data_IF_366147259265
#
_entry.id   IF_366147259265
#
_cell.length_a   1.000
_cell.length_b   1.000
_cell.length_c   1.000
_cell.angle_alpha   90.00
_cell.angle_beta   90.00
_cell.angle_gamma   90.00
#
_symmetry.space_group_name_H-M   'P 1'
#
loop_
_entity.id
_entity.type
_entity.pdbx_description
1 polymer ?
#
# COMPACT_ATOMS: atom_id res chain seq x y z
N UNK A 1 25.92 1.42 4.05
CA UNK A 1 26.61 0.63 4.79
C UNK A 1 25.12 -0.39 4.93
N UNK A 2 25.25 -1.56 4.82
CA UNK A 2 24.11 -2.47 4.22
C UNK A 2 22.97 -2.87 5.15
N UNK A 3 21.99 -2.91 5.55
CA UNK A 3 21.11 -3.18 6.42
C UNK A 3 20.52 -4.60 6.59
N UNK A 4 21.05 -5.92 5.42
CA UNK A 4 20.78 -7.21 4.68
C UNK A 4 21.83 -7.64 5.91
N UNK A 5 21.42 -8.47 7.01
CA UNK A 5 22.36 -9.16 7.59
C UNK A 5 21.50 -10.25 8.61
N UNK A 6 21.78 -11.31 8.79
CA UNK A 6 21.26 -12.49 9.52
C UNK A 6 21.14 -12.62 10.62
N UNK A 7 20.30 -12.40 12.03
CA UNK A 7 20.84 -12.46 13.17
C UNK A 7 21.11 -14.40 13.57
N UNK A 8 21.80 -14.82 13.35
CA UNK A 8 22.03 -16.32 13.87
C UNK A 8 21.35 -16.30 15.59
N UNK A 9 20.76 -17.43 15.42
CA UNK A 9 20.03 -18.06 16.69
C UNK A 9 20.27 -19.29 17.29
N UNK A 10 20.13 -19.82 18.24
CA UNK A 10 20.59 -21.57 18.91
C UNK A 10 19.08 -21.71 19.40
N UNK A 11 19.04 -23.10 19.07
CA UNK A 11 17.64 -23.42 19.63
C UNK A 11 17.89 -24.06 20.43
N UNK A 12 16.59 -23.63 20.99
CA UNK A 12 15.80 -24.95 22.02
C UNK A 12 14.27 -25.09 21.59
N UNK A 13 13.59 -26.27 21.26
CA UNK A 13 12.40 -26.52 21.04
C UNK A 13 11.41 -27.14 22.00
N UNK A 14 10.35 -26.51 22.54
CA UNK A 14 9.51 -27.72 22.64
C UNK A 14 8.48 -27.57 22.12
N UNK A 15 7.25 -28.55 22.31
CA UNK A 15 6.23 -28.56 21.12
C UNK A 15 5.22 -29.03 21.60
N UNK A 16 4.05 -28.02 21.69
CA UNK A 16 2.81 -27.86 22.01
C UNK A 16 1.75 -28.38 21.12
N UNK A 17 0.76 -29.16 21.32
CA UNK A 17 -0.05 -30.53 20.62
C UNK A 17 -1.13 -28.55 20.50
N UNK A 18 -2.20 -29.31 19.16
CA UNK A 18 -3.48 -28.46 19.58
C UNK A 18 -4.42 -29.07 19.98
N UNK A 19 -5.64 -28.88 20.62
CA UNK A 19 -6.87 -28.87 21.32
C UNK A 19 -8.02 -28.17 20.48
N UNK A 20 -9.07 -28.05 19.96
CA UNK A 20 -10.27 -28.34 19.31
C UNK A 20 -10.72 -27.16 18.34
N UNK A 21 -11.28 -27.45 17.52
CA UNK A 21 -11.63 -26.36 16.43
C UNK A 21 -12.83 -25.54 16.77
N UNK A 22 -12.10 -24.59 16.44
CA UNK A 22 -13.29 -22.83 16.68
C UNK A 22 -13.20 -22.00 15.59
N UNK A 23 -14.08 -21.64 14.73
CA UNK A 23 -14.44 -20.44 14.07
C UNK A 23 -14.13 -18.74 14.35
N UNK A 24 -12.59 -18.57 14.16
CA UNK A 24 -12.86 -16.94 13.37
C UNK A 24 -11.63 -16.85 12.25
N UNK A 25 -12.40 -15.75 11.87
CA UNK A 25 -11.67 -15.57 10.22
C UNK A 25 -11.03 -13.98 10.53
N UNK A 26 -9.96 -13.64 9.71
CA UNK A 26 -9.69 -12.06 9.61
C UNK A 26 -9.01 -12.61 8.04
N UNK A 27 -8.78 -11.23 7.57
CA UNK A 27 -8.46 -11.23 6.17
C UNK A 27 -7.54 -9.63 5.79
N UNK A 28 -6.10 -9.95 5.11
CA UNK A 28 -5.06 -9.05 4.90
C UNK A 28 -3.68 -9.43 5.20
N UNK A 29 -2.97 -9.43 3.68
CA UNK A 29 -1.96 -9.55 4.35
C UNK A 29 -0.47 -8.65 3.29
N UNK A 30 -0.24 -8.25 3.48
CA UNK A 30 0.41 -6.55 2.69
C UNK A 30 2.13 -6.99 2.63
N UNK A 31 2.38 -6.89 1.43
CA UNK A 31 3.66 -6.41 0.60
C UNK A 31 4.22 -5.28 0.50
N UNK A 32 5.36 -4.91 1.29
CA UNK A 32 5.73 -3.20 1.07
C UNK A 32 7.14 -3.74 0.40
N UNK A 33 7.73 -3.14 -0.82
CA UNK A 33 8.88 -3.13 -1.88
C UNK A 33 9.93 -1.73 -0.86
N UNK A 34 10.89 -1.95 -0.38
CA UNK A 34 12.00 -1.03 0.02
C UNK A 34 12.43 -0.96 -1.26
N UNK A 35 12.29 0.14 -1.58
CA UNK A 35 13.54 0.92 -2.57
C UNK A 35 14.47 1.91 -1.57
N UNK A 36 15.48 1.81 -1.99
CA UNK A 36 16.85 2.17 -1.12
C UNK A 36 17.38 3.28 -1.26
N UNK A 37 16.81 4.41 -0.73
CA UNK A 37 17.85 6.00 -0.67
C UNK A 37 16.91 6.71 0.05
N UNK A 38 16.99 6.78 1.61
CA UNK A 38 15.98 7.64 2.77
C UNK A 38 17.58 8.34 3.03
N UNK A 39 18.93 7.78 3.09
CA UNK A 39 19.62 8.87 4.45
C UNK A 39 20.82 9.68 3.42
N UNK A 40 20.32 9.75 1.89
CA UNK A 40 21.45 11.03 1.70
C UNK A 40 20.53 12.58 1.32
N UNK A 41 19.06 12.23 1.73
CA UNK A 41 18.53 13.70 1.77
C UNK A 41 17.48 13.43 0.41
N UNK A 42 17.57 12.15 -0.26
CA UNK A 42 16.41 11.65 -1.22
C UNK A 42 15.17 11.11 -0.64
N UNK A 43 13.76 11.59 -0.94
CA UNK A 43 12.59 11.21 -0.94
C UNK A 43 12.15 9.80 -1.29
N UNK A 44 12.48 8.73 -0.48
CA UNK A 44 12.19 7.54 -1.09
C UNK A 44 10.52 6.86 -1.30
N UNK A 45 10.55 6.56 -2.57
CA UNK A 45 8.44 5.92 -2.72
C UNK A 45 8.78 4.63 -2.68
N UNK A 46 7.95 4.02 -1.72
CA UNK A 46 7.50 2.76 -0.83
C UNK A 46 6.49 1.76 -2.22
N UNK A 47 6.25 0.56 -2.40
CA UNK A 47 5.50 0.37 -3.34
C UNK A 47 4.70 -0.32 -2.30
N UNK A 48 3.08 -0.49 -1.98
CA UNK A 48 2.38 -1.16 -1.23
C UNK A 48 1.56 -2.30 -1.35
N UNK A 49 1.75 -2.93 -1.72
CA UNK A 49 0.50 -4.37 -2.89
C UNK A 49 -0.09 -4.68 -0.83
N UNK A 50 -1.45 -4.63 -1.05
CA UNK A 50 -2.21 -5.99 -0.16
C UNK A 50 -2.68 -7.33 -0.75
N UNK A 51 -2.62 -7.70 -0.20
CA UNK A 51 -3.17 -8.92 -1.04
C UNK A 51 -4.35 -9.68 -0.16
N UNK A 52 -5.53 -9.52 -0.62
CA UNK A 52 -6.66 -9.89 0.00
C UNK A 52 -7.11 -11.30 0.48
N UNK A 53 -6.31 -11.64 1.09
CA UNK A 53 -6.99 -13.20 1.51
C UNK A 53 -8.06 -13.71 1.61
N UNK A 54 -8.83 -15.29 1.83
CA UNK A 54 -9.83 -15.76 2.24
C UNK A 54 -9.76 -15.49 3.82
N UNK A 55 -11.00 -15.97 4.23
CA UNK A 55 -11.76 -16.06 5.67
C UNK A 55 -10.31 -16.59 5.95
N UNK A 56 -9.39 -16.56 7.24
CA UNK A 56 -8.33 -17.17 7.81
C UNK A 56 -9.07 -18.29 8.60
N UNK A 57 -9.02 -19.53 9.15
CA UNK A 57 -9.18 -20.31 9.84
C UNK A 57 -7.92 -20.69 10.62
N UNK A 58 -8.66 -21.56 12.21
CA UNK A 58 -7.75 -22.41 12.56
C UNK A 58 -6.79 -23.59 11.72
N UNK A 59 -7.35 -23.64 10.82
CA UNK A 59 -7.30 -25.08 9.87
C UNK A 59 -6.47 -24.91 8.93
N UNK A 60 -5.72 -23.25 8.64
CA UNK A 60 -4.99 -22.85 7.92
C UNK A 60 -3.53 -23.14 8.33
N UNK A 61 -3.09 -23.14 7.35
CA UNK A 61 -1.38 -23.08 7.48
C UNK A 61 -0.34 -22.04 7.05
N UNK A 62 0.36 -21.41 7.49
CA UNK A 62 1.06 -20.14 7.11
C UNK A 62 1.44 -20.07 5.30
N UNK A 63 1.84 -21.30 5.39
CA UNK A 63 2.99 -21.77 4.22
C UNK A 63 2.22 -21.51 3.11
N UNK A 64 1.12 -22.17 3.06
CA UNK A 64 -0.20 -22.28 2.21
C UNK A 64 -1.09 -21.16 1.93
N UNK A 65 -1.08 -20.42 2.92
CA UNK A 65 -1.40 -18.85 2.34
C UNK A 65 -0.51 -17.89 1.69
N UNK A 66 0.88 -18.17 2.52
CA UNK A 66 1.72 -17.53 1.92
C UNK A 66 2.10 -17.87 0.51
N UNK A 67 1.83 -19.41 -0.13
CA UNK A 67 2.04 -19.78 -1.40
C UNK A 67 1.41 -19.43 -1.86
N UNK A 68 -0.45 -19.21 -2.07
CA UNK A 68 -1.80 -19.02 -2.43
C UNK A 68 -1.36 -17.40 -3.27
N UNK A 69 -1.14 -16.87 -2.23
CA UNK A 69 -1.41 -15.01 -2.16
C UNK A 69 -0.11 -13.95 -2.40
N UNK A 70 0.59 -14.83 -1.84
CA UNK A 70 2.01 -13.90 -2.13
C UNK A 70 2.79 -14.49 -3.58
N UNK A 71 3.00 -13.33 -4.63
CA UNK A 71 3.70 -13.51 -6.06
C UNK A 71 4.39 -12.70 -6.12
N UNK A 72 5.54 -12.95 -7.02
CA UNK A 72 6.72 -11.93 -7.55
C UNK A 72 7.09 -11.26 -6.12
N UNK A 73 7.90 -11.83 -4.96
CA UNK A 73 8.56 -11.30 -4.25
C UNK A 73 10.06 -11.17 -5.19
N UNK A 74 10.59 -10.48 -4.74
CA UNK A 74 12.69 -9.35 -5.10
C UNK A 74 13.09 -9.52 -4.16
N UNK A 75 14.57 -9.25 -4.54
CA UNK A 75 15.42 -8.69 -3.63
C UNK A 75 14.93 -7.65 -2.75
N UNK A 76 15.64 -7.28 -1.99
CA UNK A 76 14.95 -6.45 -0.71
C UNK A 76 14.02 -6.09 -0.90
N UNK A 77 12.89 -6.89 -0.84
CA UNK A 77 11.09 -6.73 -0.89
C UNK A 77 11.09 -6.90 1.33
N UNK A 78 10.06 -6.02 1.94
CA UNK A 78 9.79 -6.36 2.94
C UNK A 78 8.36 -7.14 3.29
N UNK A 79 7.85 -8.30 3.56
CA UNK A 79 6.28 -8.51 3.33
C UNK A 79 6.09 -8.40 5.58
N UNK A 80 4.88 -7.71 5.05
CA UNK A 80 4.11 -7.08 6.53
C UNK A 80 2.77 -8.30 6.50
N UNK A 81 2.66 -8.43 8.04
CA UNK A 81 1.77 -9.98 7.85
C UNK A 81 1.36 -8.95 9.77
N UNK A 82 -0.22 -8.95 9.62
CA UNK A 82 -0.90 -9.08 11.13
C UNK A 82 -0.78 -9.95 11.87
N UNK A 83 -0.41 -10.10 13.28
CA UNK A 83 -0.37 -10.55 14.46
C UNK A 83 -1.70 -11.73 14.73
N UNK A 84 -2.77 -10.76 14.16
CA UNK A 84 -4.12 -11.66 13.68
C UNK A 84 -4.72 -12.74 13.18
N UNK A 85 -3.90 -12.80 11.88
CA UNK A 85 -3.97 -13.69 10.95
C UNK A 85 -2.75 -15.03 12.15
N UNK A 86 -1.60 -14.61 12.64
CA UNK A 86 -0.91 -15.43 13.36
C UNK A 86 -1.75 -16.18 15.10
N UNK A 87 -2.46 -15.78 14.96
CA UNK A 87 -3.08 -15.41 16.66
C UNK A 87 -4.38 -16.73 16.21
N UNK A 88 -4.96 -16.33 14.99
CA UNK A 88 -6.18 -17.42 14.93
C UNK A 88 -5.52 -18.32 14.33
N UNK A 89 -4.19 -18.95 13.48
CA UNK A 89 -3.74 -19.81 13.25
C UNK A 89 -3.00 -21.05 14.18
N UNK A 90 -2.62 -20.12 15.09
CA UNK A 90 -2.20 -20.39 16.41
C UNK A 90 -3.22 -21.57 17.12
N UNK A 91 -4.54 -20.95 16.98
CA UNK A 91 -5.61 -21.37 17.63
C UNK A 91 -6.12 -20.34 18.75
N UNK A 92 -5.49 -19.28 18.74
CA UNK A 92 -5.49 -18.49 19.91
C UNK A 92 -6.69 -17.62 20.52
N UNK A 93 -7.98 -18.64 20.81
CA UNK A 93 -9.08 -17.85 20.33
C UNK A 93 -9.84 -18.39 21.53
N UNK A 94 -11.02 -17.34 22.52
CA UNK A 94 -11.45 -17.92 23.89
C UNK A 94 -13.05 -17.62 23.11
N UNK A 95 -13.95 -17.89 23.47
CA UNK A 95 -15.44 -17.84 23.53
C UNK A 95 -15.33 -16.73 24.70
N UNK A 96 -16.22 -15.76 24.54
CA UNK A 96 -16.69 -14.82 25.43
C UNK A 96 -17.60 -15.01 26.24
N UNK A 97 -18.31 -16.00 26.33
CA UNK A 97 -19.30 -16.70 27.17
C UNK A 97 -18.63 -17.53 28.57
N UNK A 98 -17.37 -18.30 28.24
CA UNK A 98 -16.39 -19.02 28.68
C UNK A 98 -15.52 -17.99 30.07
N UNK A 99 -15.17 -17.35 29.77
CA UNK A 99 -14.42 -16.57 30.59
C UNK A 99 -15.08 -14.90 30.91
N UNK A 100 -14.56 -14.56 32.22
CA UNK A 100 -14.88 -12.81 32.18
C UNK A 100 -13.54 -12.55 31.57
N UNK A 101 -13.53 -10.78 31.00
CA UNK A 101 -12.43 -10.36 30.20
C UNK A 101 -11.68 -10.39 30.99
N UNK A 102 -11.81 -9.63 32.76
CA UNK A 102 -10.78 -9.05 33.45
C UNK A 102 -9.71 -10.52 33.44
N UNK A 103 -10.49 -11.76 34.25
CA UNK A 103 -9.83 -12.86 33.89
C UNK A 103 -9.01 -13.29 33.32
N UNK A 104 -9.55 -13.23 31.44
CA UNK A 104 -8.63 -13.36 30.98
C UNK A 104 -7.36 -12.77 30.24
N UNK A 105 -7.70 -11.34 30.91
CA UNK A 105 -6.76 -9.97 30.78
C UNK A 105 -5.52 -10.69 31.56
N UNK A 106 -6.07 -11.26 32.86
CA UNK A 106 -5.04 -11.64 33.52
C UNK A 106 -4.20 -13.09 33.79
N UNK A 107 -4.76 -14.13 32.90
CA UNK A 107 -4.08 -15.22 32.60
C UNK A 107 -3.23 -14.79 31.37
N UNK A 108 -3.38 -13.64 30.86
CA UNK A 108 -2.34 -13.49 29.30
C UNK A 108 -1.45 -12.03 29.40
N UNK A 109 -1.51 -11.18 30.31
CA UNK A 109 -0.62 -10.03 30.41
C UNK A 109 0.51 -10.49 31.15
N UNK A 110 1.54 -10.13 31.55
CA UNK A 110 2.96 -9.97 31.87
C UNK A 110 2.78 -9.15 33.58
N UNK A 111 2.16 -7.88 33.07
CA UNK A 111 2.53 -7.17 34.53
C UNK A 111 0.88 -6.23 34.01
N UNK A 112 0.47 -5.91 34.98
CA UNK A 112 -0.89 -5.27 34.88
C UNK A 112 -0.10 -3.10 35.31
N UNK A 113 -0.47 -2.46 34.57
CA UNK A 113 0.39 -0.96 35.31
C UNK A 113 -0.52 -0.33 35.71
N UNK A 114 -2.47 -0.23 35.01
CA UNK A 114 -3.57 0.36 34.94
C UNK A 114 -4.23 -0.35 34.87
N UNK A 115 -5.24 -0.60 35.88
CA UNK A 115 -6.59 -1.07 35.86
C UNK A 115 -7.94 -0.17 36.54
N UNK A 116 -7.58 0.87 36.58
CA UNK A 116 -8.85 2.16 37.01
C UNK A 116 -9.53 2.20 35.40
N UNK A 117 -11.16 2.12 36.10
CA UNK A 117 -12.82 2.33 35.79
C UNK A 117 -12.62 3.13 34.69
N UNK A 118 -12.02 2.87 33.80
CA UNK A 118 -12.42 3.82 32.20
C UNK A 118 -13.79 3.15 31.66
N UNK A 119 -14.46 4.08 30.97
CA UNK A 119 -15.66 3.66 30.15
C UNK A 119 -15.41 2.75 28.96
N UNK A 120 -14.31 2.11 28.66
CA UNK A 120 -14.31 1.51 27.16
C UNK A 120 -13.97 0.23 27.79
N UNK A 121 -13.30 -0.01 29.51
CA UNK A 121 -12.72 -1.51 30.34
C UNK A 121 -11.66 -1.68 29.56
N UNK A 122 -10.60 -0.71 29.51
CA UNK A 122 -9.45 -0.84 28.67
C UNK A 122 -8.06 -1.16 30.25
N UNK A 123 -7.40 -2.23 29.66
CA UNK A 123 -6.19 -1.88 31.07
C UNK A 123 -5.08 -2.07 30.43
N UNK A 124 -4.69 -1.14 31.32
CA UNK A 124 -2.75 -0.85 30.35
C UNK A 124 -1.60 -1.97 31.23
N UNK A 125 -1.26 -2.87 29.96
CA UNK A 125 -0.72 -3.77 30.24
C UNK A 125 0.88 -4.18 29.56
N UNK A 126 1.72 -4.41 30.07
CA UNK A 126 2.66 -5.17 29.25
C UNK A 126 2.21 -6.59 28.91
N UNK A 127 2.96 -6.75 27.70
CA UNK A 127 2.46 -8.33 27.29
C UNK A 127 4.28 -8.43 26.39
N UNK A 128 4.84 -9.65 26.49
CA UNK A 128 6.11 -9.94 25.86
C UNK A 128 6.93 -8.56 25.69
N UNK A 129 7.09 -7.27 26.75
CA UNK A 129 7.85 -6.66 26.99
C UNK A 129 7.43 -5.28 25.77
N UNK A 130 6.09 -5.48 25.67
CA UNK A 130 5.57 -4.16 24.68
C UNK A 130 4.07 -3.54 25.38
N UNK A 131 4.40 -2.32 25.74
CA UNK A 131 3.46 -1.90 26.62
C UNK A 131 1.69 -2.10 25.86
N UNK A 132 0.97 -2.50 26.63
CA UNK A 132 -0.20 -2.51 25.17
C UNK A 132 -1.68 -2.74 26.01
N UNK A 133 -2.68 -2.09 25.75
CA UNK A 133 -4.24 -2.36 26.08
C UNK A 133 -4.63 -3.39 25.89
N UNK A 134 -4.85 -4.20 27.34
CA UNK A 134 -5.94 -5.54 27.93
C UNK A 134 -5.34 -6.63 26.92
N UNK A 135 -3.99 -7.00 27.41
CA UNK A 135 -3.39 -7.66 26.94
C UNK A 135 -2.73 -8.17 25.57
N UNK A 136 -3.54 -7.46 24.61
CA UNK A 136 -3.29 -7.08 23.53
C UNK A 136 -4.65 -7.67 22.79
N UNK A 137 -5.34 -8.28 23.70
CA UNK A 137 -6.86 -9.05 23.34
C UNK A 137 -7.49 -8.38 22.85
N UNK A 138 -7.45 -8.82 21.38
CA UNK A 138 -8.60 -8.07 19.80
C UNK A 138 -10.27 -8.79 19.96
N UNK A 139 -11.09 -7.74 20.23
CA UNK A 139 -12.79 -8.28 19.93
C UNK A 139 -12.78 -8.04 18.61
N UNK A 140 -12.42 -7.73 17.86
CA UNK A 140 -12.60 -7.01 16.75
C UNK A 140 -12.69 -7.90 15.23
N UNK A 141 -13.51 -8.22 14.20
CA UNK A 141 -13.47 -9.04 13.47
C UNK A 141 -13.46 -10.46 13.89
N UNK A 142 -14.12 -10.81 15.13
CA UNK A 142 -14.21 -12.43 15.31
C UNK A 142 -15.56 -12.27 15.89
N UNK A 143 -16.48 -13.41 15.32
CA UNK A 143 -17.90 -13.77 15.77
C UNK A 143 -17.79 -14.31 17.54
N UNK A 144 -18.42 -13.87 18.71
CA UNK A 144 -18.48 -14.04 20.00
C UNK A 144 -16.90 -14.63 20.35
N UNK A 145 -16.09 -14.07 20.01
CA UNK A 145 -14.84 -14.77 20.08
C UNK A 145 -13.59 -13.50 20.81
N UNK A 146 -12.75 -13.76 21.55
CA UNK A 146 -11.38 -13.09 22.04
C UNK A 146 -10.71 -13.76 21.07
N UNK A 147 -9.60 -12.94 20.45
CA UNK A 147 -8.24 -13.42 20.01
C UNK A 147 -7.04 -13.01 20.56
N UNK A 148 -6.17 -13.93 21.10
CA UNK A 148 -5.32 -13.76 21.95
C UNK A 148 -4.26 -13.18 21.13
N UNK A 149 -2.99 -12.53 21.95
CA UNK A 149 -1.87 -12.00 21.73
C UNK A 149 -1.14 -13.29 21.38
N UNK A 150 -0.58 -13.54 19.35
CA UNK A 150 0.27 -14.44 19.54
C UNK A 150 1.59 -14.84 20.52
N UNK A 151 1.28 -16.20 20.17
CA UNK A 151 2.87 -16.96 20.50
C UNK A 151 4.10 -16.58 19.85
N UNK A 152 5.03 -16.73 20.74
CA UNK A 152 6.41 -16.66 19.61
C UNK A 152 6.82 -16.42 18.65
N UNK A 153 6.44 -14.92 18.25
CA UNK A 153 6.40 -14.17 17.49
C UNK A 153 7.93 -14.21 16.21
N UNK A 154 9.02 -14.02 17.02
CA UNK A 154 10.30 -14.34 16.65
C UNK A 154 10.51 -15.61 15.83
N UNK A 155 10.17 -16.81 16.40
CA UNK A 155 10.03 -17.83 15.71
C UNK A 155 9.20 -18.21 13.92
N UNK A 156 7.98 -17.36 14.63
CA UNK A 156 7.00 -17.54 13.35
C UNK A 156 7.66 -16.56 12.70
N UNK A 157 8.09 -15.72 12.96
CA UNK A 157 8.58 -14.65 11.24
C UNK A 157 9.79 -15.02 10.90
N UNK A 158 10.93 -15.80 11.56
CA UNK A 158 11.91 -16.50 11.05
C UNK A 158 11.69 -18.17 9.77
N UNK A 159 10.82 -18.52 10.25
CA UNK A 159 9.75 -19.91 9.51
C UNK A 159 9.12 -19.08 8.54
N UNK A 160 8.35 -17.99 8.93
CA UNK A 160 8.06 -17.25 7.02
C UNK A 160 9.45 -16.64 6.70
N UNK A 161 9.89 -16.72 7.03
CA UNK A 161 11.19 -15.99 6.42
C UNK A 161 12.39 -16.79 5.53
N UNK A 162 12.54 -18.28 6.04
CA UNK A 162 13.24 -19.54 5.57
C UNK A 162 12.11 -19.83 4.51
N UNK A 163 10.84 -19.86 4.67
CA UNK A 163 9.69 -20.34 3.43
C UNK A 163 10.10 -19.59 2.64
N UNK A 164 9.97 -18.32 2.26
CA UNK A 164 9.69 -17.80 1.48
C UNK A 164 11.16 -17.43 0.24
N UNK A 165 11.95 -17.47 1.14
CA UNK A 165 13.74 -17.23 0.96
C UNK A 165 13.89 -19.03 -0.07
N UNK A 166 13.24 -19.48 0.27
CA UNK A 166 13.69 -20.88 -0.50
C UNK A 166 13.01 -20.66 -1.64
N UNK A 167 11.29 -20.68 -1.36
CA UNK A 167 10.73 -20.87 -3.08
C UNK A 167 11.28 -19.65 -3.80
N UNK A 168 11.43 -18.43 -3.32
CA UNK A 168 11.50 -16.83 -4.19
C UNK A 168 13.32 -17.08 -4.46
N UNK A 169 13.66 -17.96 -3.75
CA UNK A 169 15.84 -18.22 -4.15
C UNK A 169 15.97 -16.76 -4.04
N UNK A 170 15.37 -15.96 -2.87
CA UNK A 170 16.05 -14.54 -2.45
C UNK A 170 17.29 -14.36 -1.36
N UNK A 171 17.83 -13.50 -1.68
CA UNK A 171 19.21 -13.43 -0.35
C UNK A 171 18.87 -12.47 0.26
N UNK A 172 18.37 -11.27 0.15
CA UNK A 172 17.93 -10.27 0.94
C UNK A 172 16.33 -10.13 0.87
N UNK A 173 15.96 -10.30 1.75
CA UNK A 173 13.62 -10.37 2.18
C UNK A 173 13.90 -9.89 3.76
N UNK A 174 13.05 -9.38 3.68
CA UNK A 174 12.50 -8.60 5.12
C UNK A 174 11.42 -9.32 5.67
N UNK A 175 10.79 -9.83 6.57
CA UNK A 175 9.11 -10.16 7.38
C UNK A 175 9.23 -9.25 8.35
N UNK A 176 8.24 -8.72 8.47
CA UNK A 176 7.53 -7.59 9.56
C UNK A 176 6.59 -8.39 10.01
N UNK A 177 6.49 -9.07 11.23
CA UNK A 177 4.99 -9.45 11.63
C UNK A 177 4.38 -8.36 12.93
N UNK A 178 3.04 -7.30 12.49
CA UNK A 178 2.49 -6.41 13.16
C UNK A 178 1.54 -6.67 14.32
N UNK A 179 1.70 -5.37 14.75
CA UNK A 179 -0.04 -5.46 15.49
C UNK A 179 -0.31 -4.02 15.97
N UNK A 180 -1.82 -3.37 16.05
CA UNK A 180 -2.34 -2.10 16.37
C UNK A 180 -1.66 -2.12 17.65
N UNK A 181 -1.39 -0.32 17.69
CA UNK A 181 -0.93 0.08 19.27
C UNK A 181 -1.02 1.08 19.43
N UNK A 182 -1.03 2.11 20.64
CA UNK A 182 -1.55 3.13 21.38
C UNK A 182 -0.25 3.97 21.57
N UNK A 183 0.43 4.75 20.94
CA UNK A 183 1.36 5.35 21.80
C UNK A 183 0.73 6.76 22.84
N UNK A 184 1.62 6.09 24.10
CA UNK A 184 1.00 7.40 25.14
C UNK A 184 1.21 8.50 24.97
N UNK A 185 0.04 9.11 25.46
CA UNK A 185 0.26 10.80 25.10
C UNK A 185 -0.31 11.46 23.50
N UNK A 186 -0.66 10.39 22.82
CA UNK A 186 -0.95 10.79 21.52
C UNK A 186 -2.28 9.90 21.26
N UNK A 187 -3.55 10.71 20.37
CA UNK A 187 -4.98 9.97 20.08
C UNK A 187 -4.84 9.42 18.98
N UNK A 188 -4.83 8.04 18.73
CA UNK A 188 -5.20 7.03 17.76
C UNK A 188 -4.48 5.72 17.88
N UNK A 189 -4.32 4.90 16.94
CA UNK A 189 -3.91 3.86 16.94
C UNK A 189 -3.04 3.49 15.59
N UNK A 190 -1.42 3.08 16.20
CA UNK A 190 -0.72 2.98 15.35
C UNK A 190 -0.07 1.60 15.08
N UNK A 191 0.70 1.03 13.92
CA UNK A 191 1.13 -0.04 14.04
C UNK A 191 2.50 -0.30 14.52
N UNK A 192 2.69 -1.18 15.05
CA UNK A 192 4.10 -1.77 16.00
C UNK A 192 4.80 -3.24 15.59
N UNK A 193 5.53 -2.88 15.15
CA UNK A 193 6.04 -4.28 14.92
C UNK A 193 6.28 -4.96 15.95
N UNK A 194 6.02 -6.74 16.12
CA UNK A 194 6.17 -7.74 16.93
C UNK A 194 7.24 -8.60 16.84
N UNK A 195 7.59 -9.00 15.38
CA UNK A 195 8.66 -9.97 14.80
C UNK A 195 9.11 -9.20 14.29
N UNK A 196 10.55 -9.50 13.37
CA UNK A 196 11.56 -9.35 11.73
C UNK A 196 12.52 -9.95 12.24
N UNK A 197 12.36 -10.22 10.65
CA UNK A 197 13.23 -10.55 10.31
C UNK A 197 14.11 -10.57 9.20
N UNK A 198 15.52 -10.70 8.89
CA UNK A 198 15.78 -10.06 7.28
C UNK A 198 16.94 -9.22 7.77
N UNK A 199 17.08 -8.13 8.75
CA UNK A 199 17.01 -6.70 8.11
C UNK A 199 17.64 -6.67 9.49
N UNK A 200 18.19 -5.25 9.88
CA UNK A 200 18.44 -4.70 11.08
C UNK A 200 17.70 -3.84 11.37
N UNK A 201 17.08 -3.80 12.66
CA UNK A 201 16.10 -2.50 12.73
C UNK A 201 16.29 -1.44 13.26
N UNK A 202 17.50 -0.88 13.22
CA UNK A 202 18.40 0.01 13.82
C UNK A 202 19.30 1.01 12.44
N UNK A 203 19.11 2.05 12.56
CA UNK A 203 19.85 2.59 11.66
C UNK A 203 20.51 3.70 12.62
N UNK A 204 21.72 3.74 12.74
CA UNK A 204 23.09 4.40 13.05
C UNK A 204 23.28 5.98 12.80
N UNK A 205 22.98 7.36 13.92
CA UNK A 205 23.84 8.26 13.23
C UNK A 205 24.83 8.68 13.66
N UNK A 206 25.09 7.79 14.81
CA UNK A 206 26.14 8.20 16.08
C UNK A 206 27.61 8.01 14.38
N UNK A 207 28.03 9.33 14.62
CA UNK A 207 28.96 9.77 14.18
C UNK A 207 28.93 10.13 12.94
N UNK A 208 27.53 10.52 12.33
CA UNK A 208 27.32 11.37 11.21
C UNK A 208 27.16 12.67 11.45
N UNK A 209 27.57 13.29 10.41
CA UNK A 209 27.44 14.99 10.46
C UNK A 209 26.15 15.28 9.72
N UNK A 210 25.60 16.09 11.05
CA UNK A 210 24.01 16.68 10.32
C UNK A 210 24.19 17.54 9.34
N UNK A 211 23.48 18.61 9.19
CA UNK A 211 23.36 19.68 8.15
C UNK A 211 24.14 20.73 8.47
N UNK A 212 24.41 20.75 9.77
CA UNK A 212 25.62 21.92 10.06
C UNK A 212 26.86 21.44 10.36
N UNK A 213 27.14 20.20 9.93
CA UNK A 213 28.51 19.31 10.01
C UNK A 213 28.47 19.00 11.34
N UNK A 214 27.68 18.77 12.20
CA UNK A 214 27.75 18.53 13.63
C UNK A 214 27.79 17.05 13.97
N UNK A 215 28.96 16.43 14.72
CA UNK A 215 28.67 14.88 14.89
C UNK A 215 27.43 14.60 15.56
N UNK A 216 26.49 13.54 15.32
CA UNK A 216 25.59 13.28 15.78
C UNK A 216 26.13 12.01 16.57
N UNK A 217 25.34 12.16 18.35
CA UNK A 217 26.35 11.20 19.36
C UNK A 217 25.41 10.18 19.91
N UNK A 218 24.23 10.68 19.84
CA UNK A 218 22.62 9.34 20.38
C UNK A 218 21.85 9.07 19.11
N UNK A 219 22.00 9.39 17.89
CA UNK A 219 20.59 9.52 17.16
C UNK A 219 20.62 7.43 16.44
N UNK A 220 20.28 6.82 17.04
CA UNK A 220 19.49 5.67 16.26
C UNK A 220 17.75 5.65 15.84
N UNK A 221 17.75 5.77 14.40
CA UNK A 221 17.04 5.36 14.24
C UNK A 221 15.88 3.87 13.85
N UNK A 222 14.88 3.68 14.23
CA UNK A 222 14.01 2.55 14.36
C UNK A 222 13.24 2.58 12.96
N UNK A 223 14.25 1.74 11.98
CA UNK A 223 13.17 1.80 10.27
C UNK A 223 12.08 0.92 10.98
N UNK A 224 11.97 -0.15 11.75
CA UNK A 224 11.00 -1.01 11.53
C UNK A 224 9.41 -0.13 11.79
N UNK A 225 9.77 0.51 12.95
CA UNK A 225 8.57 1.41 13.13
C UNK A 225 8.01 2.60 11.98
N UNK A 226 8.42 2.54 10.80
CA UNK A 226 8.74 4.00 10.01
C UNK A 226 7.98 2.90 8.63
N UNK A 227 7.63 1.62 8.47
CA UNK A 227 7.20 1.08 7.48
C UNK A 227 5.81 0.85 7.52
N UNK A 228 4.90 0.69 8.48
CA UNK A 228 4.03 0.99 8.72
C UNK A 228 3.10 2.17 8.74
N UNK A 229 3.72 3.64 8.69
CA UNK A 229 3.33 4.83 8.55
C UNK A 229 3.04 5.30 6.84
N UNK A 230 3.68 4.56 5.59
CA UNK A 230 4.01 4.89 4.73
C UNK A 230 2.86 4.45 3.64
N UNK A 231 1.43 3.27 4.21
CA UNK A 231 0.59 3.16 3.69
C UNK A 231 -0.14 4.49 4.03
N UNK A 232 -0.24 5.33 4.43
CA UNK A 232 -0.91 7.00 4.51
C UNK A 232 -1.20 7.26 3.25
N UNK A 233 -2.10 8.16 3.02
CA UNK A 233 -2.14 9.11 1.74
C UNK A 233 -2.18 10.85 2.87
N UNK A 234 -1.05 11.05 2.22
CA UNK A 234 -1.19 12.24 3.46
C UNK A 234 -1.69 13.40 2.93
N UNK A 235 -2.78 14.45 3.07
CA UNK A 235 -3.18 15.50 3.08
C UNK A 235 -2.20 16.47 2.75
N UNK A 236 -2.34 17.66 2.45
CA UNK A 236 -1.26 18.63 2.66
C UNK A 236 -1.13 19.21 3.70
N UNK A 237 -2.38 19.07 4.89
CA UNK A 237 -2.27 19.46 6.12
C UNK A 237 -1.33 18.79 7.25
N UNK A 238 -1.22 17.33 6.48
CA UNK A 238 -0.50 16.76 7.87
C UNK A 238 1.12 16.69 6.97
N UNK A 239 0.94 16.99 5.46
CA UNK A 239 2.54 17.39 4.93
C UNK A 239 2.82 18.67 5.71
N UNK A 240 1.86 19.86 6.05
CA UNK A 240 2.28 20.71 6.94
C UNK A 240 2.82 20.51 8.28
N UNK A 241 2.22 19.67 8.71
CA UNK A 241 2.55 19.18 10.00
C UNK A 241 3.89 18.22 10.47
N UNK A 242 4.07 17.64 9.02
CA UNK A 242 5.59 16.26 9.44
C UNK A 242 6.52 17.90 8.78
N UNK A 243 6.47 18.55 8.07
CA UNK A 243 7.47 19.83 7.74
C UNK A 243 7.96 20.68 8.91
N UNK A 244 6.82 20.85 9.80
CA UNK A 244 6.65 21.86 10.91
C UNK A 244 7.52 20.99 11.88
N UNK A 245 7.55 19.36 12.15
CA UNK A 245 8.36 18.46 13.24
C UNK A 245 9.69 18.54 12.57
N UNK A 246 9.87 19.23 11.12
CA UNK A 246 11.55 18.92 10.55
C UNK A 246 11.93 20.52 10.37
N UNK A 247 11.60 21.26 11.28
CA UNK A 247 11.63 22.80 11.22
C UNK A 247 11.19 23.59 10.14
N UNK A 248 10.75 23.30 9.10
CA UNK A 248 10.17 24.06 7.70
C UNK A 248 8.87 24.42 8.32
N UNK A 249 8.36 26.03 7.69
CA UNK A 249 7.36 26.68 8.07
C UNK A 249 6.66 26.44 6.78
N UNK A 250 5.77 25.59 6.06
CA UNK A 250 5.26 25.65 4.72
C UNK A 250 3.95 25.58 5.64
N UNK A 251 3.16 26.52 4.96
CA UNK A 251 1.55 26.11 4.99
C UNK A 251 0.94 25.42 4.07
N UNK A 252 -0.31 24.50 4.20
CA UNK A 252 -0.87 23.68 3.65
C UNK A 252 -1.46 23.92 1.97
N UNK A 253 -1.84 25.58 1.67
CA UNK A 253 -1.98 26.33 0.53
C UNK A 253 -1.13 26.19 -0.32
N UNK A 254 0.40 26.71 0.49
CA UNK A 254 1.46 26.59 0.06
C UNK A 254 1.90 25.10 -0.78
N UNK A 255 1.78 24.52 -0.20
CA UNK A 255 1.88 22.80 -0.87
C UNK A 255 0.96 22.92 -1.52
N UNK A 256 -0.70 23.21 -2.22
CA UNK A 256 -1.23 23.36 -3.24
C UNK A 256 -0.87 24.02 -4.26
N UNK A 257 -0.87 25.28 -3.88
CA UNK A 257 0.24 26.24 -4.76
C UNK A 257 1.31 25.61 -5.93
N UNK A 258 1.92 24.59 -4.95
CA UNK A 258 3.07 23.82 -5.51
C UNK A 258 2.58 22.63 -6.28
N UNK A 259 0.98 22.16 -5.98
CA UNK A 259 0.98 21.18 -7.01
C UNK A 259 0.25 21.91 -8.23
N UNK A 260 -0.58 22.92 -8.15
CA UNK A 260 -1.25 23.56 -9.25
C UNK A 260 -0.53 23.93 -10.00
N UNK A 261 1.31 24.69 -9.64
CA UNK A 261 2.13 24.89 -10.82
C UNK A 261 3.11 24.34 -10.89
N UNK A 262 3.50 22.85 -10.67
CA UNK A 262 4.63 22.13 -10.85
C UNK A 262 3.94 21.00 -11.32
N UNK A 263 2.87 20.04 -11.28
CA UNK A 263 2.15 19.21 -11.63
C UNK A 263 1.94 18.89 -12.97
N UNK A 264 1.80 20.30 -13.77
CA UNK A 264 1.80 20.49 -15.18
C UNK A 264 2.43 20.41 -16.16
N UNK A 265 3.74 20.47 -15.41
CA UNK A 265 5.47 20.43 -15.83
C UNK A 265 5.61 19.35 -15.72
N UNK A 266 5.46 18.25 -14.68
CA UNK A 266 5.74 17.17 -14.57
C UNK A 266 5.08 16.03 -15.35
N UNK A 267 3.90 16.05 -15.42
CA UNK A 267 2.78 15.62 -16.65
C UNK A 267 3.51 15.51 -18.35
N UNK A 268 3.67 17.11 -18.38
CA UNK A 268 4.09 17.50 -19.95
C UNK A 268 5.68 16.58 -19.75
N UNK A 269 6.13 16.68 -18.82
CA UNK A 269 7.83 16.05 -19.23
C UNK A 269 7.68 14.30 -19.06
N UNK A 270 6.46 13.87 -18.06
CA UNK A 270 6.41 11.93 -18.55
C UNK A 270 5.57 11.97 -19.84
N UNK A 271 4.55 12.85 -20.22
CA UNK A 271 4.16 12.26 -21.39
C UNK A 271 5.10 12.61 -22.78
N UNK A 272 6.24 13.54 -22.81
CA UNK A 272 7.38 13.51 -23.51
C UNK A 272 8.08 12.36 -23.89
N UNK A 273 8.16 11.81 -22.64
CA UNK A 273 9.29 10.79 -22.11
C UNK A 273 8.12 9.48 -22.18
N UNK A 274 6.88 9.54 -22.62
CA UNK A 274 6.58 8.40 -22.32
C UNK A 274 6.91 7.39 -23.69
N UNK A 275 6.84 5.94 -22.74
CA UNK A 275 7.58 4.73 -23.73
C UNK A 275 5.97 4.53 -25.12
N UNK A 276 5.70 4.07 -26.18
CA UNK A 276 4.57 3.71 -26.76
C UNK A 276 3.40 2.47 -26.13
N UNK A 277 2.78 2.25 -25.79
CA UNK A 277 1.72 1.59 -25.32
C UNK A 277 1.36 0.32 -26.68
N UNK A 278 0.91 -1.03 -26.12
CA UNK A 278 0.34 -1.66 -26.87
C UNK A 278 -0.61 -1.47 -27.73
N UNK A 279 -1.05 -2.29 -28.56
CA UNK A 279 -2.18 -1.78 -29.60
C UNK A 279 -3.74 -2.51 -29.20
N UNK A 280 -3.43 -3.17 -27.59
CA UNK A 280 -4.83 -3.91 -27.28
C UNK A 280 -5.03 -2.91 -26.04
N UNK A 281 -5.90 -2.23 -25.87
CA UNK A 281 -6.55 -0.85 -24.92
C UNK A 281 -7.31 -2.18 -24.18
N UNK A 282 -7.19 -1.79 -22.71
CA UNK A 282 -8.62 -1.80 -21.69
C UNK A 282 -8.85 -1.08 -21.04
N UNK A 283 -10.09 -0.53 -21.35
CA UNK A 283 -10.84 1.24 -20.64
C UNK A 283 -12.56 0.83 -19.81
N UNK A 284 -12.14 1.80 -18.80
CA UNK A 284 -13.38 1.66 -17.87
C UNK A 284 -13.22 3.36 -16.72
N UNK A 285 -14.80 3.07 -16.72
CA UNK A 285 -14.33 4.49 -15.59
C UNK A 285 -14.67 3.89 -14.29
N UNK A 286 -13.91 5.08 -13.76
CA UNK A 286 -14.18 5.21 -12.42
C UNK A 286 -14.78 6.64 -11.37
N UNK A 287 -15.05 6.10 -10.29
CA UNK A 287 -16.45 6.96 -9.85
C UNK A 287 -14.96 8.10 -9.03
N UNK A 288 -14.87 9.24 -8.89
CA UNK A 288 -14.41 10.68 -8.10
C UNK A 288 -15.10 11.61 -7.73
N UNK A 289 -14.96 11.99 -6.42
CA UNK A 289 -15.93 12.67 -5.54
C UNK A 289 -15.57 14.30 -5.89
N UNK A 290 -16.67 15.38 -6.31
CA UNK A 290 -16.14 16.24 -6.48
C UNK A 290 -17.12 17.16 -5.79
N UNK A 291 -17.04 17.86 -4.69
CA UNK A 291 -17.93 19.17 -4.04
C UNK A 291 -19.12 17.80 -3.71
N UNK A 292 -18.73 17.03 -3.48
CA UNK A 292 -19.81 15.75 -2.45
C UNK A 292 -20.39 14.97 -3.89
N UNK A 293 -20.65 15.81 -5.19
CA UNK A 293 -21.03 14.83 -6.62
C UNK A 293 -19.63 13.68 -7.01
N UNK A 294 -20.85 12.81 -7.24
CA UNK A 294 -19.70 11.80 -7.99
C UNK A 294 -19.70 12.05 -9.77
N UNK A 295 -18.32 11.98 -9.68
CA UNK A 295 -17.77 12.45 -11.16
C UNK A 295 -17.25 11.67 -11.85
N UNK A 296 -16.39 11.29 -13.40
CA UNK A 296 -16.08 10.37 -13.99
C UNK A 296 -15.05 10.33 -14.33
N UNK A 297 -13.68 9.67 -14.43
CA UNK A 297 -12.82 9.78 -14.30
C UNK A 297 -12.33 8.16 -15.50
N UNK A 298 -12.50 8.62 -16.42
CA UNK A 298 -12.01 7.83 -17.73
C UNK A 298 -10.68 7.34 -17.78
N UNK A 299 -10.33 6.00 -17.79
CA UNK A 299 -8.83 5.73 -17.70
C UNK A 299 -8.95 4.09 -18.81
N UNK A 300 -7.85 3.98 -19.20
CA UNK A 300 -7.59 3.04 -19.87
C UNK A 300 -6.13 2.27 -19.88
N UNK A 301 -5.66 1.15 -19.84
CA UNK A 301 -4.65 0.55 -19.74
C UNK A 301 -4.61 -0.66 -20.69
N UNK A 302 -3.06 -0.45 -21.02
CA UNK A 302 -2.83 -1.73 -22.13
C UNK A 302 -3.14 -3.68 -21.73
N UNK A 303 -2.68 -4.36 -22.87
CA UNK A 303 -2.18 -5.63 -22.16
C UNK A 303 -1.68 -6.07 -21.30
N UNK A 304 -0.29 -5.09 -21.25
CA UNK A 304 0.84 -5.55 -20.21
C UNK A 304 0.15 -4.68 -18.83
N UNK A 305 -0.81 -3.86 -18.81
CA UNK A 305 -0.83 -2.77 -17.83
C UNK A 305 -0.55 -1.80 -17.61
N UNK A 306 0.16 -1.14 -19.18
CA UNK A 306 0.79 0.05 -19.07
C UNK A 306 -0.63 1.02 -19.13
N UNK A 307 -0.54 2.37 -18.77
CA UNK A 307 -1.42 3.23 -19.09
C UNK A 307 -1.06 3.74 -19.98
N UNK A 308 -2.61 3.87 -20.70
CA UNK A 308 -2.86 4.14 -22.09
C UNK A 308 -2.92 5.78 -22.09
N UNK A 309 -4.36 6.28 -21.29
CA UNK A 309 -4.08 7.33 -21.17
C UNK A 309 -5.90 7.47 -20.06
N UNK A 310 -5.60 8.94 -19.28
CA UNK A 310 -6.91 9.32 -18.52
C UNK A 310 -7.21 10.59 -18.84
N UNK A 311 -8.52 10.52 -18.66
CA UNK A 311 -9.61 12.23 -18.53
C UNK A 311 -10.57 11.92 -17.48
N UNK A 312 -11.02 13.65 -16.98
CA UNK A 312 -11.84 13.19 -15.74
C UNK A 312 -12.64 14.33 -16.32
N UNK A 313 -14.31 13.65 -16.49
CA UNK A 313 -15.15 14.46 -16.86
C UNK A 313 -16.06 14.64 -15.50
N UNK A 314 -17.21 15.22 -15.67
CA UNK A 314 -18.63 15.66 -15.01
C UNK A 314 -19.75 14.58 -14.86
N UNK A 315 -19.73 13.98 -16.22
CA UNK A 315 -20.65 13.78 -16.83
C UNK A 315 -20.05 12.04 -17.69
N UNK A 316 -21.02 11.18 -18.11
CA UNK A 316 -20.81 9.60 -18.34
C UNK A 316 -22.11 9.89 -19.48
N UNK A 317 -21.49 10.13 -20.44
CA UNK A 317 -22.18 10.32 -21.96
C UNK A 317 -21.03 9.94 -23.02
N UNK A 318 -21.44 9.98 -24.30
CA UNK A 318 -21.32 9.50 -25.32
C UNK A 318 -20.03 10.79 -25.98
N UNK A 319 -20.43 12.10 -25.45
CA UNK A 319 -19.44 12.96 -25.56
C UNK A 319 -18.08 13.11 -24.83
N UNK A 320 -18.06 12.78 -23.50
CA UNK A 320 -17.14 12.76 -22.37
C UNK A 320 -16.17 11.36 -22.90
N UNK A 321 -17.04 10.17 -23.20
CA UNK A 321 -16.01 8.68 -23.85
C UNK A 321 -15.49 9.30 -25.52
N UNK A 322 -16.36 9.66 -26.39
CA UNK A 322 -15.22 10.09 -27.28
C UNK A 322 -14.08 11.41 -27.44
N UNK A 323 -14.34 12.35 -26.38
CA UNK A 323 -13.28 13.55 -25.91
C UNK A 323 -12.07 12.64 -25.51
N UNK A 324 -12.67 11.60 -24.54
CA UNK A 324 -11.08 10.35 -23.76
C UNK A 324 -10.63 9.73 -25.13
N UNK A 325 -11.32 8.82 -25.45
CA UNK A 325 -11.27 8.16 -27.01
C UNK A 325 -10.26 8.73 -27.90
N UNK A 326 -10.72 10.14 -28.77
CA UNK A 326 -9.55 11.16 -29.47
C UNK A 326 -8.14 11.50 -28.76
N UNK A 327 -8.21 11.84 -27.29
CA UNK A 327 -7.01 12.24 -26.28
C UNK A 327 -6.51 11.35 -26.86
N UNK A 328 -6.61 9.57 -26.28
CA UNK A 328 -6.00 8.51 -25.90
C UNK A 328 -5.67 8.06 -27.41
N UNK A 329 -5.82 8.41 -28.77
CA UNK A 329 -5.85 7.86 -29.73
C UNK A 329 -4.40 8.89 -30.40
N UNK A 330 -5.00 10.05 -29.54
CA UNK A 330 -3.67 11.49 -30.65
C UNK A 330 -2.50 11.21 -30.09
N UNK A 331 -2.52 10.46 -28.77
CA UNK A 331 -0.98 10.32 -27.63
C UNK A 331 -0.46 9.12 -27.88
N UNK A 332 -1.12 8.07 -28.53
CA UNK A 332 -0.61 7.04 -27.97
C UNK A 332 -0.77 6.16 -29.50
N UNK A 333 -1.40 6.42 -31.04
CA UNK A 333 -2.02 6.12 -32.18
C UNK A 333 -3.07 4.52 -31.59
N UNK A 334 -3.94 4.46 -32.49
CA UNK A 334 -4.78 4.06 -33.62
C UNK A 334 -4.86 2.34 -32.63
N UNK A 335 -5.63 2.12 -31.62
CA UNK A 335 -5.22 0.50 -31.57
C UNK A 335 -6.13 -0.48 -32.53
N UNK A 336 -5.48 -1.69 -32.33
CA UNK A 336 -5.76 -2.76 -33.23
C UNK A 336 -7.66 -3.43 -32.34
N UNK A 337 -6.96 -3.07 -30.91
CA UNK A 337 -8.30 -3.73 -30.17
C UNK A 337 -8.39 -2.83 -28.86
N UNK A 338 -10.02 -2.95 -28.29
CA UNK A 338 -10.30 -1.55 -27.07
C UNK A 338 -11.46 -2.96 -26.60
N UNK A 339 -11.10 -3.30 -25.66
CA UNK A 339 -12.25 -3.76 -24.37
C UNK A 339 -12.72 -2.84 -23.89
N UNK A 340 -14.15 -2.74 -23.20
CA UNK A 340 -14.88 -2.40 -22.45
C UNK A 340 -15.86 -3.24 -21.98
N UNK A 341 -16.39 -2.30 -20.78
CA UNK A 341 -17.46 -3.20 -20.19
C UNK A 341 -18.72 -2.73 -21.29
N UNK A 342 -19.85 -2.96 -20.53
CA UNK A 342 -21.59 -2.90 -21.28
C UNK A 342 -21.76 -1.91 -21.26
N UNK A 343 -20.79 -0.35 -21.73
CA UNK A 343 -21.40 0.81 -21.61
C UNK A 343 -21.53 0.90 -22.63
N UNK A 344 -23.13 1.28 -22.84
CA UNK A 344 -23.83 1.96 -24.19
C UNK A 344 -22.58 3.29 -24.64
N UNK A 345 -22.21 3.87 -23.91
CA UNK A 345 -21.94 5.10 -23.97
C UNK A 345 -20.56 5.14 -25.14
N UNK A 346 -19.97 4.33 -24.16
CA UNK A 346 -18.48 3.62 -24.76
C UNK A 346 -18.16 2.93 -26.00
N UNK A 347 -19.17 2.17 -26.63
CA UNK A 347 -19.39 1.30 -27.13
C UNK A 347 -19.74 2.58 -28.60
N UNK A 348 -20.83 3.41 -28.22
CA UNK A 348 -20.97 4.57 -29.08
C UNK A 348 -20.23 5.09 -29.75
N UNK A 349 -19.08 5.66 -29.09
CA UNK A 349 -18.33 6.98 -28.88
C UNK A 349 -16.94 5.87 -29.79
N UNK A 350 -16.79 4.29 -29.78
CA UNK A 350 -15.92 4.18 -30.43
C UNK A 350 -16.34 3.93 -31.95
N UNK A 351 -17.45 3.31 -32.22
CA UNK A 351 -18.50 3.04 -33.08
C UNK A 351 -18.38 4.64 -34.11
N UNK A 352 -18.52 5.66 -33.13
CA UNK A 352 -17.94 7.00 -34.09
C UNK A 352 -17.12 7.36 -34.83
N UNK A 353 -15.99 6.71 -33.92
CA UNK A 353 -14.68 7.25 -34.65
C UNK A 353 -13.99 6.24 -35.12
N UNK A 354 -14.62 4.44 -35.28
CA UNK A 354 -14.17 3.58 -36.82
C UNK A 354 -15.51 4.11 -37.93
N UNK A 355 -16.02 4.97 -37.84
CA UNK A 355 -16.84 5.30 -38.92
C UNK A 355 -16.08 6.97 -39.25
N UNK A 356 -14.91 7.07 -38.98
CA UNK A 356 -14.14 8.43 -38.96
C UNK A 356 -12.83 7.72 -39.88
N UNK A 357 -12.53 6.87 -39.17
CA UNK A 357 -11.27 5.77 -39.93
C UNK A 357 -11.36 5.36 -41.31
N UNK A 358 -10.27 4.78 -41.79
CA UNK A 358 -10.70 4.10 -43.15
C UNK A 358 -10.74 2.74 -42.85
N UNK A 359 -11.61 1.77 -44.13
CA UNK A 359 -11.94 0.79 -43.43
C UNK A 359 -10.40 -0.42 -43.32
N UNK A 360 -9.13 -0.40 -43.77
CA UNK A 360 -7.98 -1.04 -43.13
C UNK A 360 -7.76 -0.58 -41.88
N UNK A 361 -7.94 0.10 -41.21
CA UNK A 361 -7.54 0.97 -39.74
C UNK A 361 -9.37 0.84 -38.70
N UNK A 362 -9.60 -0.14 -39.05
CA UNK A 362 -10.73 0.02 -38.42
C UNK A 362 -10.75 -0.86 -36.65
N UNK A 363 -10.97 -0.48 -35.60
CA UNK A 363 -10.50 -0.61 -34.31
C UNK A 363 -11.73 -2.33 -34.02
N UNK A 364 -10.85 -3.13 -33.45
CA UNK A 364 -11.65 -4.28 -32.94
C UNK A 364 -12.30 -3.71 -31.70
N UNK A 365 -13.99 -3.77 -31.52
CA UNK A 365 -14.28 -3.19 -30.52
C UNK A 365 -14.64 -4.56 -29.51
N UNK A 366 -14.27 -5.13 -28.18
CA UNK A 366 -15.03 -6.09 -27.52
C UNK A 366 -15.71 -6.39 -26.16
N UNK A 367 -16.34 -6.64 -26.02
CA UNK A 367 -17.66 -6.23 -24.31
C UNK A 367 -17.60 -7.16 -23.53
N UNK A 368 -16.15 -7.56 -22.97
CA UNK A 368 -16.25 -8.59 -22.44
C UNK A 368 -15.64 -8.38 -20.92
N UNK A 369 -16.36 -8.75 -20.17
CA UNK A 369 -16.30 -8.00 -18.30
C UNK A 369 -14.95 -9.01 -18.04
N UNK A 370 -14.52 -10.07 -17.90
CA UNK A 370 -13.74 -11.11 -17.65
C UNK A 370 -12.50 -10.09 -17.70
N UNK A 371 -12.25 -9.90 -19.25
CA UNK A 371 -10.87 -8.98 -19.81
C UNK A 371 -10.60 -7.57 -19.28
N UNK A 372 -11.86 -7.36 -18.74
CA UNK A 372 -11.67 -5.68 -18.21
C UNK A 372 -11.38 -6.00 -16.75
N UNK A 373 -11.00 -6.83 -16.17
CA UNK A 373 -10.54 -7.05 -14.70
C UNK A 373 -8.98 -6.09 -13.89
N UNK A 374 -7.71 -6.68 -15.26
CA UNK A 374 -6.93 -5.71 -15.25
C UNK A 374 -7.18 -3.85 -15.11
N UNK A 375 -7.94 -3.47 -15.92
CA UNK A 375 -7.95 -2.01 -15.41
C UNK A 375 -9.08 -2.11 -14.43
N UNK A 376 -9.88 -2.68 -13.98
CA UNK A 376 -10.50 -2.35 -12.47
C UNK A 376 -9.16 -2.77 -11.55
N UNK A 377 -8.11 -3.58 -11.36
CA UNK A 377 -7.29 -3.96 -10.70
C UNK A 377 -6.12 -2.46 -10.82
N UNK A 378 -5.81 -2.02 -11.73
CA UNK A 378 -5.40 -0.72 -11.55
C UNK A 378 -6.09 0.59 -11.30
N UNK A 379 -7.50 0.56 -11.32
CA UNK A 379 -8.33 1.29 -10.73
C UNK A 379 -7.83 1.50 -8.58
N UNK A 380 -7.63 0.20 -8.53
CA UNK A 380 -7.02 0.00 -7.02
C UNK A 380 -5.95 1.32 -6.25
N UNK A 381 -5.17 1.50 -7.44
CA UNK A 381 -4.43 2.60 -6.74
C UNK A 381 -4.82 3.86 -6.73
N UNK A 382 -5.34 4.56 -7.87
CA UNK A 382 -6.06 5.70 -7.66
C UNK A 382 -7.18 5.96 -6.88
N UNK A 383 -7.96 4.61 -6.33
CA UNK A 383 -9.22 4.99 -5.33
C UNK A 383 -8.42 4.93 -4.54
N UNK A 384 -7.29 3.74 -3.46
CA UNK A 384 -6.60 4.09 -2.31
C UNK A 384 -6.48 5.55 -2.31
N UNK A 385 -6.03 6.20 -3.21
CA UNK A 385 -5.31 7.55 -2.99
C UNK A 385 -6.37 8.59 -3.01
N UNK A 386 -7.72 8.87 -3.48
CA UNK A 386 -8.68 8.95 -3.45
C UNK A 386 -9.42 9.33 -1.86
N UNK A 387 -9.47 7.93 -1.60
CA UNK A 387 -10.30 7.79 -0.60
C UNK A 387 -9.84 8.64 0.62
N UNK A 388 -8.70 8.72 0.96
CA UNK A 388 -8.29 9.60 1.96
C UNK A 388 -7.92 11.09 1.97
N UNK A 389 -8.43 11.97 0.81
CA UNK A 389 -8.73 13.34 0.23
C UNK A 389 -9.93 13.40 0.70
N UNK A 390 -11.26 12.82 0.92
CA UNK A 390 -12.23 12.69 1.55
C UNK A 390 -13.19 13.84 -0.16
N UNK A 391 -12.37 13.80 -0.85
CA UNK A 391 -13.04 14.35 -2.39
C UNK A 391 -12.87 16.06 -2.62
N UNK A 392 -12.29 16.49 -3.89
CA UNK A 392 -11.92 17.47 -4.18
C UNK A 392 -12.84 18.50 -4.35
N UNK A 393 -12.54 19.81 -3.84
CA UNK A 393 -13.54 20.93 -4.10
C UNK A 393 -13.93 21.71 -5.44
N UNK A 394 -12.75 21.49 -6.11
CA UNK A 394 -12.54 21.91 -7.46
C UNK A 394 -12.24 21.51 -8.78
N UNK A 395 -13.00 20.99 -9.92
CA UNK A 395 -12.27 20.71 -11.19
C UNK A 395 -11.23 20.61 -11.30
N UNK A 396 -10.69 22.01 -11.53
CA UNK A 396 -9.11 22.08 -12.15
C UNK A 396 -8.08 21.61 -11.24
N UNK A 397 -8.35 21.82 -9.65
CA UNK A 397 -7.49 20.49 -8.75
C UNK A 397 -7.10 19.53 -8.86
N UNK A 398 -8.96 18.54 -9.15
CA UNK A 398 -9.15 17.65 -8.97
C UNK A 398 -8.32 17.29 -10.04
N UNK A 399 -8.36 17.78 -11.43
CA UNK A 399 -7.84 17.31 -13.21
C UNK A 399 -6.20 17.12 -12.63
N UNK A 400 -5.82 18.34 -12.09
CA UNK A 400 -4.80 18.23 -11.67
C UNK A 400 -3.44 17.66 -10.87
N UNK A 401 -4.31 17.44 -9.97
CA UNK A 401 -3.82 16.30 -9.05
C UNK A 401 -4.18 15.14 -9.05
N UNK A 402 -5.08 14.71 -10.14
CA UNK A 402 -5.33 13.15 -10.78
C UNK A 402 -3.89 13.20 -11.89
N UNK A 403 -3.93 13.96 -12.49
CA UNK A 403 -2.75 14.02 -13.36
C UNK A 403 -0.95 13.72 -12.66
N UNK A 404 -1.07 14.38 -11.71
CA UNK A 404 0.23 14.28 -10.85
C UNK A 404 0.18 12.78 -10.23
N UNK A 405 -0.52 12.36 -9.79
CA UNK A 405 -1.19 10.83 -9.10
C UNK A 405 -0.62 10.02 -10.84
N UNK A 406 -1.33 10.00 -11.54
CA UNK A 406 -1.43 8.93 -12.88
C UNK A 406 0.00 9.27 -13.34
N UNK A 407 1.09 10.72 -13.32
CA UNK A 407 1.94 10.64 -13.90
C UNK A 407 3.25 9.95 -13.18
N UNK A 408 3.21 10.29 -11.77
CA UNK A 408 3.45 9.40 -10.69
C UNK A 408 3.80 7.50 -10.77
N UNK A 409 2.18 7.31 -11.54
CA UNK A 409 2.05 5.95 -11.45
C UNK A 409 2.88 5.31 -12.89
N UNK A 410 2.57 6.15 -13.96
CA UNK A 410 3.39 5.65 -15.01
C UNK A 410 5.12 5.73 -14.70
N UNK A 411 5.99 6.75 -14.28
CA UNK A 411 7.12 6.33 -13.90
C UNK A 411 7.48 5.09 -12.89
N UNK A 412 6.49 4.63 -11.52
CA UNK A 412 6.65 3.35 -11.28
C UNK A 412 6.39 2.09 -11.95
N UNK A 413 5.95 1.99 -12.84
CA UNK A 413 5.37 1.24 -13.80
C UNK A 413 6.61 1.09 -14.93
N UNK A 414 7.25 1.99 -14.76
CA UNK A 414 9.16 2.08 -15.77
C UNK A 414 8.37 2.74 -17.15
N UNK A 415 7.51 3.59 -17.08
CA UNK A 415 6.71 2.96 -18.93
C UNK A 415 7.26 4.91 -19.41
N UNK A 416 8.91 5.21 -18.63
CA UNK A 416 9.07 6.30 -19.05
C UNK A 416 11.00 6.17 -19.81
N UNK A 417 11.17 6.47 -21.52
CA UNK A 417 12.55 6.39 -21.62
C UNK A 417 13.86 7.17 -20.43
N UNK A 418 14.81 6.08 -20.56
CA UNK A 418 15.31 6.40 -19.54
C UNK A 418 15.01 6.07 -17.78
N UNK A 419 14.25 5.28 -18.12
CA UNK A 419 13.73 5.01 -16.66
C UNK A 419 14.36 3.19 -16.55
N UNK A 420 15.20 3.10 -15.18
CA UNK A 420 15.61 2.18 -14.71
C UNK A 420 15.11 1.40 -13.88
N UNK A 421 15.13 0.00 -13.88
CA UNK A 421 14.22 -0.88 -12.75
C UNK A 421 14.96 -0.74 -11.90
N UNK A 422 16.36 -1.01 -11.60
CA UNK A 422 17.10 -0.90 -10.99
C UNK A 422 17.30 0.80 -9.60
N UNK A 423 16.56 2.39 -10.76
CA UNK A 423 16.67 3.04 -9.80
C UNK A 423 15.19 3.66 -8.63
N UNK A 424 15.18 4.42 -7.91
CA UNK A 424 13.74 4.53 -7.15
C UNK A 424 13.26 5.16 -7.82
N UNK A 425 11.75 5.18 -7.78
CA UNK A 425 10.72 6.60 -8.41
C UNK A 425 11.39 7.72 -8.38
N UNK A 426 11.97 7.96 -7.01
CA UNK A 426 12.51 9.09 -7.06
C UNK A 426 13.44 9.50 -8.15
N UNK A 427 14.58 8.71 -8.01
CA UNK A 427 15.57 8.94 -9.27
C UNK A 427 15.00 9.05 -10.59
N UNK A 428 14.43 8.15 -11.06
CA UNK A 428 13.60 8.04 -12.23
C UNK A 428 12.94 9.30 -11.81
N UNK A 429 12.61 10.09 -11.81
CA UNK A 429 11.45 11.19 -11.70
C UNK A 429 12.61 12.61 -11.25
N UNK A 430 13.51 12.23 -10.58
CA UNK A 430 14.51 13.43 -10.75
C UNK A 430 15.52 13.42 -12.54
N UNK A 431 15.45 12.14 -13.19
CA UNK A 431 16.15 12.04 -14.30
C UNK A 431 15.44 12.65 -15.31
N UNK A 432 13.90 12.56 -15.71
CA UNK A 432 13.27 12.96 -15.95
C UNK A 432 12.80 14.52 -16.42
N UNK A 433 13.10 15.08 -15.03
CA UNK A 433 12.65 16.53 -14.63
C UNK A 433 14.34 17.41 -15.20
N UNK A 434 15.50 16.78 -14.92
CA UNK A 434 16.74 17.12 -15.87
C UNK A 434 17.37 16.89 -17.26
N UNK A 435 16.22 15.85 -17.57
CA UNK A 435 16.05 15.69 -19.12
C UNK A 435 15.62 16.44 -20.45
#
# INVERSE_FOLDING_TARGET
MDVWHTQELTNSVENLKPSDQQKATCRAISGAKLLWSFLEGIVNYYEYSSNKTHKITVSDKIEDILDRYIEDLVEEDILIITSKIISIMQGRLVEKDKIDKIDLIHQEEDLILDSDKNPYNIYLTIKNGVLIPSAGIDESNVDDMYVLYPMDMRRTTVEIWEHLKKKYKLKKLGIVLTDSHITILRVGVTGIALGWCGFSQLYSYIGKLDIYSQVLNVTKVNIIQFSYFNGLCYGYRDLEEIMRIRGAKVDHSTLQRWVIKFVPLIDQAVRKTKRPVGKSWRMDETYVKLNGKWIYLYRAVDRYGDTVDFFLSEHRDKSAALSFFRKAIRENNIPEKVVIDKSGSNKAALDAINIELDQDHTMQIFQNKCLNNRVEQDHRFIKKRLKHMLGFMCFKSAAITIAGIESIRMIKKGQVRGANNHLSTFENFAMIMTA
#
